data_IF_912591581068
#
_entry.id   IF_912591581068
#
_cell.length_a   1.000
_cell.length_b   1.000
_cell.length_c   1.000
_cell.angle_alpha   90.00
_cell.angle_beta   90.00
_cell.angle_gamma   90.00
#
_symmetry.space_group_name_H-M   'P 1'
#
loop_
_entity.id
_entity.type
_entity.pdbx_description
1 polymer ?
#
# COMPACT_ATOMS: atom_id res chain seq x y z
N UNK A 1 -9.72 -11.34 -11.83
CA UNK A 1 -8.92 -11.31 -10.85
C UNK A 1 -8.60 -10.13 -10.44
N UNK A 2 -8.38 -10.64 -9.00
CA UNK A 2 -8.07 -9.15 -8.01
C UNK A 2 -6.97 -9.05 -7.61
N UNK A 3 -5.87 -8.09 -8.35
CA UNK A 3 -4.34 -7.58 -7.47
C UNK A 3 -4.13 -6.85 -6.66
N UNK A 4 -2.78 -6.94 -5.38
CA UNK A 4 -2.71 -6.47 -4.96
C UNK A 4 -1.25 -6.14 -4.53
N UNK A 5 -0.99 -5.17 -3.88
CA UNK A 5 0.43 -4.30 -3.73
C UNK A 5 0.68 -4.45 -2.31
N UNK A 6 2.02 -4.53 -1.83
CA UNK A 6 2.79 -4.30 -0.40
C UNK A 6 3.48 -3.58 -0.48
N UNK A 7 2.73 -2.59 0.01
CA UNK A 7 3.40 -0.91 0.09
C UNK A 7 4.67 -1.30 1.59
N UNK A 8 4.94 -2.40 2.03
CA UNK A 8 6.50 -2.44 2.69
C UNK A 8 5.83 -2.25 4.57
N UNK A 9 7.08 -2.21 5.23
CA UNK A 9 6.84 -1.86 6.87
C UNK A 9 6.67 -0.31 7.19
N UNK A 10 5.71 0.20 8.11
CA UNK A 10 5.18 1.44 8.31
C UNK A 10 6.14 2.16 9.46
N UNK A 11 6.61 1.02 10.16
CA UNK A 11 7.79 1.74 11.33
C UNK A 11 6.61 2.12 12.18
N UNK A 12 7.75 3.04 13.35
CA UNK A 12 6.65 3.73 14.12
C UNK A 12 6.50 4.82 13.83
N UNK A 13 6.64 5.07 13.23
CA UNK A 13 5.42 6.69 12.33
C UNK A 13 4.75 5.83 11.01
N UNK A 14 3.63 6.02 10.94
CA UNK A 14 2.71 5.57 10.16
C UNK A 14 2.67 6.79 8.73
N UNK A 15 4.01 6.16 7.83
CA UNK A 15 3.87 7.53 6.89
C UNK A 15 2.98 6.57 5.54
N UNK A 16 2.08 6.87 5.36
CA UNK A 16 0.87 6.20 4.07
C UNK A 16 1.59 6.77 2.72
N UNK A 17 2.02 6.35 1.98
CA UNK A 17 2.29 6.91 0.11
C UNK A 17 0.94 7.10 -0.32
N UNK A 18 0.24 8.31 -0.01
CA UNK A 18 -1.11 7.94 -1.02
C UNK A 18 -0.68 8.13 -2.26
N UNK A 19 -0.05 8.94 -3.41
CA UNK A 19 0.51 9.43 -4.66
C UNK A 19 0.81 7.45 -5.19
N UNK A 20 1.66 7.06 -4.05
CA UNK A 20 1.56 5.56 -4.78
C UNK A 20 0.30 4.60 -4.76
N UNK A 21 -0.28 4.62 -3.87
CA UNK A 21 -1.70 4.13 -3.67
C UNK A 21 -2.93 4.36 -4.97
N UNK A 22 -3.02 5.78 -4.95
CA UNK A 22 -3.53 5.83 -6.57
C UNK A 22 -2.69 5.47 -7.93
N UNK A 23 -1.86 5.61 -8.09
CA UNK A 23 -1.14 5.03 -9.05
C UNK A 23 -1.28 3.62 -9.14
N UNK A 24 -1.68 2.40 -8.20
CA UNK A 24 -1.54 1.12 -8.01
C UNK A 24 -3.44 1.17 -8.21
N UNK A 25 -4.27 2.18 -7.93
CA UNK A 25 -5.65 2.05 -7.76
C UNK A 25 -5.64 2.46 -9.86
N UNK A 26 -5.13 3.69 -10.50
CA UNK A 26 -4.77 3.63 -11.42
C UNK A 26 -4.61 2.61 -12.89
N UNK A 27 -3.69 1.36 -12.39
CA UNK A 27 -3.48 0.52 -12.67
C UNK A 27 -3.96 -0.45 -12.71
N UNK A 28 -5.74 -0.81 -11.71
CA UNK A 28 -6.33 -1.72 -11.68
C UNK A 28 -6.05 -2.40 -10.71
N UNK A 29 -5.26 -2.12 -9.50
CA UNK A 29 -4.99 -3.11 -8.42
C UNK A 29 -6.24 -2.54 -7.71
N UNK A 30 -6.76 -3.34 -6.72
CA UNK A 30 -8.07 -3.65 -6.00
C UNK A 30 -7.58 -3.87 -4.20
N UNK A 31 -6.07 -3.75 -3.89
CA UNK A 31 -5.87 -3.85 -2.24
C UNK A 31 -4.26 -3.20 -2.39
N UNK A 32 -3.88 -2.51 -1.41
CA UNK A 32 -3.11 -1.96 -0.70
C UNK A 32 -2.58 -2.70 0.37
N UNK A 33 -1.32 -3.56 0.74
CA UNK A 33 -1.16 -3.90 2.58
C UNK A 33 0.24 -3.45 3.25
N UNK A 34 0.50 -3.33 4.10
CA UNK A 34 1.17 -2.30 4.94
C UNK A 34 1.38 -3.26 6.04
N UNK A 35 2.84 -3.60 6.55
CA UNK A 35 2.82 -4.24 7.94
C UNK A 35 3.10 -3.39 8.74
N UNK A 36 3.19 -3.48 10.13
CA UNK A 36 3.73 -2.82 11.35
C UNK A 36 4.05 -3.70 12.06
N UNK A 37 4.90 -3.53 12.91
CA UNK A 37 5.69 -3.98 13.70
C UNK A 37 6.03 -3.86 15.12
N UNK A 38 5.44 -3.87 16.20
CA UNK A 38 4.80 -3.88 17.67
C UNK A 38 6.44 -3.38 18.09
#
# INVERSE_FOLDING_TARGET
>A
MKLGILLGYSGKQINIPIDLIRQAESMGYDSVWTAEAY
#
